data_IF_679720347162
#
_entry.id   IF_679720347162
#
_cell.length_a   1.000
_cell.length_b   1.000
_cell.length_c   1.000
_cell.angle_alpha   90.00
_cell.angle_beta   90.00
_cell.angle_gamma   90.00
#
_symmetry.space_group_name_H-M   'P 1'
#
loop_
_entity.id
_entity.type
_entity.pdbx_description
1 polymer ?
#
# COMPACT_ATOMS: atom_id res chain seq x y z
N UNK A 1 -13.83 9.66 -16.81
CA UNK A 1 -12.81 8.93 -17.34
C UNK A 1 -11.75 9.12 -16.67
N UNK A 2 -11.02 8.37 -15.29
CA UNK A 2 -9.91 7.73 -14.67
C UNK A 2 -8.52 8.32 -15.37
N UNK A 3 -8.40 9.72 -15.44
CA UNK A 3 -6.75 10.14 -15.87
C UNK A 3 -6.02 8.75 -15.06
N UNK A 4 -5.05 7.95 -16.01
CA UNK A 4 -4.10 7.39 -15.83
C UNK A 4 -3.09 8.35 -14.83
N UNK A 5 -3.00 8.01 -13.61
CA UNK A 5 -1.95 8.63 -12.47
C UNK A 5 -0.59 8.32 -12.91
N UNK A 6 0.01 8.74 -13.61
CA UNK A 6 1.36 8.96 -13.69
C UNK A 6 2.39 8.58 -12.75
N UNK A 7 3.11 7.66 -12.76
CA UNK A 7 4.07 7.27 -11.97
C UNK A 7 5.23 8.11 -12.08
N UNK A 8 5.98 8.55 -10.92
CA UNK A 8 7.12 9.12 -11.03
C UNK A 8 7.89 8.48 -9.91
N UNK A 9 9.49 8.60 -10.21
CA UNK A 9 10.44 7.98 -9.48
C UNK A 9 10.59 8.94 -8.08
N UNK A 10 10.96 8.25 -6.77
CA UNK A 10 10.99 8.36 -5.48
C UNK A 10 11.32 10.19 -5.31
N UNK A 11 12.55 10.02 -6.27
CA UNK A 11 13.61 11.32 -6.61
C UNK A 11 12.35 12.45 -7.25
N UNK A 12 11.94 12.51 -7.82
CA UNK A 12 10.72 13.39 -9.02
C UNK A 12 9.42 13.63 -8.28
N UNK A 13 9.21 12.39 -7.15
CA UNK A 13 8.34 13.43 -6.25
C UNK A 13 8.91 13.98 -4.97
N UNK A 14 10.15 13.73 -4.68
CA UNK A 14 10.33 14.35 -3.55
C UNK A 14 10.52 15.95 -3.16
N UNK A 15 10.52 16.77 -4.04
CA UNK A 15 10.21 18.21 -4.49
C UNK A 15 8.52 18.53 -3.47
N UNK A 16 7.67 17.38 -3.99
CA UNK A 16 6.36 17.71 -3.41
C UNK A 16 6.12 17.48 -1.87
N UNK A 17 6.66 16.18 -1.43
CA UNK A 17 6.70 16.23 -0.17
C UNK A 17 7.30 17.15 0.88
N UNK A 18 8.69 17.40 0.16
CA UNK A 18 9.17 18.72 0.78
C UNK A 18 8.01 20.13 0.63
N UNK A 19 7.38 20.55 -0.10
CA UNK A 19 6.38 21.44 -0.14
C UNK A 19 4.85 20.95 0.68
N UNK A 20 5.21 19.83 0.82
CA UNK A 20 3.59 19.85 1.31
C UNK A 20 4.04 19.92 2.80
N UNK A 21 5.31 19.48 3.17
CA UNK A 21 5.50 19.24 4.92
C UNK A 21 5.79 21.05 4.99
N UNK A 22 5.88 21.98 4.27
CA UNK A 22 6.41 23.18 4.36
C UNK A 22 4.88 24.31 4.25
N UNK A 23 3.86 23.12 3.79
CA UNK A 23 2.17 24.46 3.56
C UNK A 23 1.74 23.31 4.92
N UNK A 24 1.85 22.73 5.27
CA UNK A 24 1.22 21.78 6.63
C UNK A 24 1.08 22.80 7.68
N UNK A 25 -0.44 22.87 8.25
CA UNK A 25 -0.48 24.11 9.44
C UNK A 25 0.74 23.58 10.48
N UNK A 26 1.17 24.83 11.19
CA UNK A 26 2.33 24.51 12.57
C UNK A 26 1.25 23.77 13.32
N UNK A 27 2.01 23.16 13.96
CA UNK A 27 1.46 21.98 15.05
C UNK A 27 0.36 21.42 14.93
N UNK A 28 -0.20 20.66 13.63
CA UNK A 28 -0.50 19.82 13.11
C UNK A 28 -0.42 18.37 13.05
N UNK A 29 -0.69 17.21 13.18
CA UNK A 29 -0.04 15.99 13.82
C UNK A 29 -0.54 15.43 11.93
N UNK A 30 0.46 15.03 10.91
CA UNK A 30 -0.11 14.69 10.10
C UNK A 30 1.11 13.35 9.68
N UNK A 31 0.48 12.34 8.84
CA UNK A 31 1.78 11.34 8.25
C UNK A 31 1.78 11.13 6.62
N UNK A 32 2.87 11.41 5.94
CA UNK A 32 2.80 10.41 5.00
C UNK A 32 2.61 8.73 5.04
N UNK A 33 1.42 8.49 3.87
CA UNK A 33 1.33 7.17 3.80
C UNK A 33 1.72 6.37 2.88
N UNK A 34 1.19 5.65 2.13
CA UNK A 34 0.89 5.34 1.01
C UNK A 34 2.33 4.38 0.14
N UNK A 35 2.56 4.11 -0.78
CA UNK A 35 4.09 3.96 -1.73
C UNK A 35 4.83 4.84 -0.97
N UNK A 36 4.72 5.85 -0.71
CA UNK A 36 6.26 6.69 -0.28
C UNK A 36 6.35 6.18 1.32
N UNK A 37 5.64 6.07 2.24
CA UNK A 37 6.05 5.39 3.40
C UNK A 37 6.62 4.04 3.32
N UNK A 38 6.14 3.67 2.51
CA UNK A 38 6.93 2.27 2.21
C UNK A 38 8.41 2.16 1.82
N UNK A 39 9.10 3.16 1.37
CA UNK A 39 10.39 3.31 0.56
C UNK A 39 10.23 3.11 -1.15
N UNK A 40 8.67 3.17 -1.36
CA UNK A 40 8.36 2.31 -3.21
C UNK A 40 9.36 3.55 -3.91
N UNK A 41 9.85 2.84 -5.07
CA UNK A 41 10.77 3.34 -6.25
C UNK A 41 10.37 4.11 -6.59
N UNK A 42 8.53 4.15 -7.24
CA UNK A 42 7.48 4.35 -7.99
C UNK A 42 6.45 4.82 -7.12
N UNK A 43 6.22 6.44 -6.92
CA UNK A 43 5.16 6.81 -6.85
C UNK A 43 4.06 7.24 -7.37
N UNK A 44 2.74 7.32 -7.06
CA UNK A 44 1.56 7.52 -7.99
C UNK A 44 1.05 8.52 -7.62
N UNK A 45 0.69 8.74 -6.02
CA UNK A 45 -0.12 9.84 -5.13
C UNK A 45 0.76 9.41 -4.24
N UNK A 46 0.42 10.79 -3.37
CA UNK A 46 0.42 11.01 -1.72
C UNK A 46 -0.68 11.24 -1.21
N UNK A 47 -0.89 10.19 -0.01
CA UNK A 47 -1.83 9.37 1.06
C UNK A 47 -1.17 10.31 2.07
N UNK A 48 -1.71 11.18 2.69
CA UNK A 48 -1.86 12.12 3.72
C UNK A 48 -2.50 11.94 5.03
N UNK A 49 -2.27 10.98 5.91
CA UNK A 49 -2.95 10.84 7.08
C UNK A 49 -3.15 12.16 8.05
N UNK A 50 -4.05 13.14 8.27
CA UNK A 50 -3.84 14.06 9.63
C UNK A 50 -4.79 13.33 10.54
N UNK A 51 -4.01 13.73 11.67
CA UNK A 51 -4.99 13.30 13.00
C UNK A 51 -5.80 14.36 13.68
N UNK A 52 -6.67 14.57 13.82
CA UNK A 52 -7.75 15.55 14.52
C UNK A 52 -8.42 15.41 15.66
N UNK A 53 -8.53 16.01 16.41
CA UNK A 53 -9.45 15.68 17.81
C UNK A 53 -11.31 15.01 16.94
N UNK A 54 -11.77 16.09 15.87
CA UNK A 54 -12.93 15.60 15.51
C UNK A 54 -13.04 14.59 14.75
N UNK A 55 -11.71 13.98 14.20
CA UNK A 55 -11.85 12.79 12.75
C UNK A 55 -12.09 13.45 11.40
N UNK A 56 -12.33 14.68 11.49
CA UNK A 56 -12.82 15.12 10.31
C UNK A 56 -12.03 16.44 9.56
N UNK A 57 -11.71 16.83 8.18
CA UNK A 57 -10.98 17.79 7.43
C UNK A 57 -12.08 18.99 7.70
N UNK A 58 -12.74 19.07 8.09
CA UNK A 58 -13.68 20.32 8.03
C UNK A 58 -12.94 21.23 9.07
N UNK A 59 -12.90 22.64 8.69
CA UNK A 59 -11.92 23.93 9.04
C UNK A 59 -10.19 23.16 8.95
N UNK A 60 -10.23 22.18 8.70
CA UNK A 60 -8.57 22.03 7.74
C UNK A 60 -8.42 22.65 6.71
N UNK A 61 -6.69 23.56 7.10
CA UNK A 61 -6.31 24.49 6.04
C UNK A 61 -5.60 23.71 6.05
N UNK A 62 -5.82 23.86 4.69
CA UNK A 62 -5.00 22.61 2.96
C UNK A 62 -3.58 24.07 2.70
N UNK A 63 -2.60 23.08 2.44
CA UNK A 63 -1.90 23.51 1.83
C UNK A 63 -2.24 24.11 0.42
N UNK A 64 -1.77 25.66 0.31
CA UNK A 64 -1.89 26.52 -0.72
C UNK A 64 -1.36 26.14 -2.07
N UNK A 65 -0.78 24.76 -2.15
CA UNK A 65 0.03 24.15 -3.66
C UNK A 65 -1.13 23.14 -4.00
N UNK A 66 -2.17 22.93 -3.14
CA UNK A 66 -3.11 22.02 -2.99
C UNK A 66 -4.60 22.37 -3.85
N UNK A 67 -5.06 22.18 -4.57
CA UNK A 67 -6.55 21.97 -5.34
C UNK A 67 -7.44 21.03 -4.98
N UNK A 68 -8.16 21.20 -4.30
CA UNK A 68 -9.57 19.64 -3.87
C UNK A 68 -10.44 19.80 -4.95
N UNK A 69 -10.60 18.49 -5.89
CA UNK A 69 -11.31 18.20 -6.83
C UNK A 69 -12.55 17.45 -5.86
N UNK A 70 -11.98 16.95 -5.08
CA UNK A 70 -13.52 15.71 -4.86
C UNK A 70 -13.14 15.47 -3.32
N UNK A 71 -14.44 14.67 -2.31
CA UNK A 71 -14.22 14.38 -1.31
C UNK A 71 -15.24 14.95 -0.24
N UNK A 72 -15.36 14.66 1.03
CA UNK A 72 -16.41 14.94 2.11
C UNK A 72 -15.54 15.64 3.67
N UNK A 73 -15.85 15.48 4.52
CA UNK A 73 -15.60 15.41 5.79
C UNK A 73 -14.63 14.60 6.51
N UNK A 74 -14.09 13.44 5.73
CA UNK A 74 -13.58 12.66 6.50
C UNK A 74 -11.64 12.24 5.25
N UNK A 75 -12.58 13.00 3.65
CA UNK A 75 -11.51 12.95 2.91
C UNK A 75 -11.53 13.97 1.78
N UNK A 76 -10.41 14.49 1.73
CA UNK A 76 -9.92 15.04 0.54
C UNK A 76 -9.37 14.86 -0.69
N UNK A 77 -9.44 14.55 -2.16
CA UNK A 77 -8.63 14.36 -3.20
C UNK A 77 -8.89 15.53 -3.91
N UNK A 78 -7.44 15.85 -4.41
CA UNK A 78 -6.97 16.56 -5.24
C UNK A 78 -5.18 16.73 -5.91
N UNK A 79 -5.03 17.66 -6.38
CA UNK A 79 -3.42 17.83 -6.98
C UNK A 79 -2.83 18.95 -6.46
N UNK A 80 -1.66 18.36 -6.33
CA UNK A 80 -0.72 19.87 -5.54
C UNK A 80 0.11 20.22 -7.07
N UNK A 81 0.09 21.54 -7.05
CA UNK A 81 0.72 21.83 -8.62
C UNK A 81 2.28 22.56 -7.53
N UNK A 82 3.02 22.32 -8.64
CA UNK A 82 4.60 22.58 -8.56
C UNK A 82 5.16 23.73 -10.44
N UNK A 83 5.34 24.68 -10.16
CA UNK A 83 6.09 25.38 -10.83
C UNK A 83 6.42 24.27 -12.17
N UNK A 84 6.36 24.05 -13.33
CA UNK A 84 7.53 23.27 -14.38
C UNK A 84 7.39 21.88 -13.94
N UNK A 85 6.49 21.18 -13.29
CA UNK A 85 5.96 19.88 -13.11
C UNK A 85 4.58 19.53 -13.15
N UNK A 86 4.57 18.29 -13.96
CA UNK A 86 2.65 17.47 -13.93
C UNK A 86 2.37 17.70 -12.41
N UNK A 87 1.26 17.98 -12.39
CA UNK A 87 0.64 17.63 -10.96
C UNK A 87 0.58 16.22 -10.27
N UNK A 88 0.82 16.50 -9.10
CA UNK A 88 1.11 15.09 -8.59
C UNK A 88 -0.59 15.04 -7.48
N UNK A 89 -1.44 14.00 -7.75
CA UNK A 89 -2.40 13.87 -6.65
C UNK A 89 -2.31 13.43 -5.39
N UNK A 90 -3.37 13.93 -4.65
CA UNK A 90 -2.76 13.88 -3.36
C UNK A 90 -4.59 13.94 -2.76
N UNK A 91 -4.30 12.43 -1.82
CA UNK A 91 -5.44 12.37 -0.94
C UNK A 91 -4.79 12.87 0.26
N UNK A 92 -6.01 13.63 1.14
CA UNK A 92 -5.92 13.64 2.76
C UNK A 92 -7.20 13.31 3.31
N UNK A 93 -6.90 12.62 4.50
CA UNK A 93 -7.66 11.70 5.61
C UNK A 93 -7.31 12.25 6.78
N UNK A 94 -8.64 12.22 7.41
CA UNK A 94 -8.42 12.92 8.79
C UNK A 94 -8.97 11.32 9.12
N UNK A 95 -8.92 11.13 10.39
CA UNK A 95 -8.53 10.59 11.35
C UNK A 95 -8.60 10.76 13.24
N UNK A 96 -8.63 10.25 14.33
CA UNK A 96 -8.66 10.54 14.92
C UNK A 96 -7.28 10.02 15.65
N UNK A 97 -6.91 10.07 17.01
CA UNK A 97 -5.77 9.60 18.07
C UNK A 97 -5.61 8.22 17.59
N UNK A 98 -7.20 7.74 18.09
CA UNK A 98 -7.67 6.83 18.71
C UNK A 98 -7.42 5.79 17.04
N UNK A 99 -7.39 5.96 16.17
CA UNK A 99 -7.96 5.91 14.88
C UNK A 99 -6.32 5.16 13.87
N UNK A 100 -5.42 6.25 14.13
CA UNK A 100 -4.37 6.67 13.69
C UNK A 100 -3.52 5.37 13.70
N UNK A 101 -3.22 4.43 14.19
CA UNK A 101 -2.79 2.99 14.06
C UNK A 101 -3.33 2.06 12.87
N UNK A 102 -4.97 2.12 13.11
CA UNK A 102 -5.43 1.34 12.20
C UNK A 102 -5.65 1.63 10.63
N UNK A 103 -5.38 3.53 10.89
CA UNK A 103 -5.79 4.02 9.43
C UNK A 103 -4.37 4.12 8.71
N UNK A 104 -3.19 4.32 9.39
CA UNK A 104 -1.94 3.75 9.00
C UNK A 104 -1.54 2.60 8.48
N UNK A 105 -2.17 1.73 9.24
CA UNK A 105 -1.91 0.20 7.98
C UNK A 105 -2.69 0.74 7.08
N UNK A 106 -4.34 0.85 7.06
CA UNK A 106 -4.78 1.02 6.36
C UNK A 106 -4.39 1.53 4.82
N UNK A 107 -3.89 2.51 4.72
CA UNK A 107 -3.61 3.60 3.86
C UNK A 107 -1.96 3.35 3.35
N UNK A 108 -0.79 2.96 4.49
CA UNK A 108 0.01 2.73 4.01
C UNK A 108 0.40 1.29 3.00
N UNK A 109 -0.78 0.19 3.50
CA UNK A 109 -0.30 -0.98 2.49
C UNK A 109 0.43 -2.12 2.62
N UNK A 110 0.72 -2.52 1.47
CA UNK A 110 -0.01 -2.58 0.41
C UNK A 110 -1.17 -3.47 0.41
N UNK A 111 -2.36 -3.35 -0.50
CA UNK A 111 -3.32 -3.87 -0.41
C UNK A 111 -3.25 -5.32 -0.14
N UNK A 112 -2.11 -6.55 -0.72
CA UNK A 112 -1.88 -7.98 -0.03
C UNK A 112 -1.67 -7.89 0.94
N UNK A 113 -1.24 -7.02 1.85
CA UNK A 113 -0.74 -7.04 2.80
C UNK A 113 -1.92 -7.02 4.02
N UNK A 114 -2.75 -5.69 3.75
CA UNK A 114 -4.05 -5.67 4.29
C UNK A 114 -5.26 -6.63 4.52
N UNK A 115 -5.03 -7.23 3.28
CA UNK A 115 -6.07 -8.63 2.80
C UNK A 115 -5.74 -9.69 3.85
N UNK A 116 -4.28 -9.70 4.33
CA UNK A 116 -3.83 -10.90 5.19
C UNK A 116 -4.09 -10.51 6.83
N UNK A 117 -3.69 -9.14 6.93
CA UNK A 117 -4.41 -8.51 8.38
C UNK A 117 -5.63 -8.73 8.73
N UNK A 118 -6.63 -8.63 7.57
CA UNK A 118 -8.32 -8.59 8.09
C UNK A 118 -8.36 -10.04 8.00
N UNK A 119 -8.07 -10.96 7.31
CA UNK A 119 -8.16 -12.40 7.26
C UNK A 119 -7.76 -12.74 8.74
N UNK A 120 -6.62 -12.44 9.00
CA UNK A 120 -6.17 -12.41 10.25
C UNK A 120 -7.12 -12.45 11.46
N UNK A 121 -7.05 -11.12 11.40
CA UNK A 121 -8.44 -10.22 12.17
C UNK A 121 -9.48 -11.56 12.55
N UNK A 122 -10.26 -11.63 11.30
CA UNK A 122 -11.44 -12.52 11.36
C UNK A 122 -10.96 -13.90 12.11
N UNK A 123 -9.91 -14.58 11.64
CA UNK A 123 -9.60 -16.11 11.98
C UNK A 123 -9.67 -15.89 13.52
N UNK A 124 -9.06 -14.55 14.24
CA UNK A 124 -9.15 -14.50 15.83
C UNK A 124 -10.50 -13.92 16.34
N UNK A 125 -11.68 -13.90 15.60
CA UNK A 125 -12.89 -13.28 15.93
C UNK A 125 -12.93 -11.71 16.00
N UNK A 126 -12.07 -11.37 14.88
CA UNK A 126 -12.30 -10.12 15.18
C UNK A 126 -12.38 -9.17 14.00
N UNK A 127 -12.63 -7.95 13.88
CA UNK A 127 -12.67 -6.90 12.80
C UNK A 127 -11.38 -5.89 12.41
N UNK A 128 -10.91 -6.05 11.13
CA UNK A 128 -9.76 -5.26 10.91
C UNK A 128 -10.06 -4.28 10.73
N UNK A 129 -10.29 -2.60 9.86
CA UNK A 129 -10.52 -1.69 8.87
C UNK A 129 -9.86 -0.55 9.61
N UNK A 130 -10.24 0.78 9.01
CA UNK A 130 -9.80 1.58 8.88
C UNK A 130 -9.64 2.69 10.03
N UNK A 131 -10.74 2.08 10.94
CA UNK A 131 -10.95 2.95 11.96
C UNK A 131 -10.48 2.21 13.87
N UNK A 132 -10.21 1.06 13.17
CA UNK A 132 -9.68 -0.06 14.77
C UNK A 132 -9.63 -1.47 14.28
N UNK A 133 -9.35 -1.81 15.10
CA UNK A 133 -9.55 -3.31 15.78
C UNK A 133 -10.83 -3.33 16.78
N UNK A 134 -11.84 -4.61 16.35
CA UNK A 134 -12.63 -5.02 16.84
C UNK A 134 -13.19 -5.78 17.36
N UNK A 135 -13.85 -6.10 18.71
CA UNK A 135 -13.67 -7.49 18.65
C UNK A 135 -15.34 -7.62 19.52
N UNK A 136 -16.46 -8.20 19.12
CA UNK A 136 -17.89 -8.00 19.51
C UNK A 136 -18.34 -6.72 19.49
N UNK A 137 -18.16 -6.12 18.63
CA UNK A 137 -18.89 -4.77 18.46
C UNK A 137 -17.96 -3.59 19.38
N UNK A 138 -17.19 -4.31 20.36
CA UNK A 138 -16.49 -3.19 21.10
C UNK A 138 -14.83 -3.17 20.44
N UNK A 139 -14.15 -1.63 20.73
CA UNK A 139 -12.74 -1.46 19.81
C UNK A 139 -11.97 -1.99 21.08
N UNK A 140 -10.91 -2.88 20.20
CA UNK A 140 -10.28 -3.03 21.13
C UNK A 140 -8.84 -1.75 21.69
N UNK A 141 -8.32 -2.17 22.62
CA UNK A 141 -7.33 -0.98 22.62
C UNK A 141 -5.90 -1.03 22.27
N UNK A 142 -5.75 -0.91 20.60
CA UNK A 142 -4.90 -1.07 20.17
C UNK A 142 -4.78 -0.10 19.21
N UNK A 143 -4.09 1.02 19.33
CA UNK A 143 -4.07 2.61 18.92
C UNK A 143 -2.45 2.68 18.01
N UNK A 144 -2.02 2.13 18.09
CA UNK A 144 -0.53 1.99 17.38
C UNK A 144 -0.51 0.98 16.11
N UNK A 145 0.65 1.05 15.15
CA UNK A 145 0.66 -0.45 13.95
C UNK A 145 0.73 -2.16 15.11
N UNK A 146 2.01 -1.60 15.62
CA UNK A 146 2.62 -2.64 16.40
C UNK A 146 1.74 -3.15 17.67
N UNK A 147 0.47 -2.23 18.02
CA UNK A 147 -0.56 -2.81 19.04
C UNK A 147 -1.54 -3.92 18.44
N UNK A 148 -1.82 -3.23 16.87
CA UNK A 148 -2.37 -4.34 16.20
C UNK A 148 -1.90 -5.45 15.95
N UNK A 149 -0.59 -5.34 15.27
CA UNK A 149 -0.28 -6.77 15.11
C UNK A 149 -0.06 -7.53 16.19
N UNK A 150 0.41 -7.20 17.32
CA UNK A 150 0.74 -7.88 18.42
C UNK A 150 -0.68 -8.74 18.49
N UNK A 151 -2.54 -7.42 18.66
CA UNK A 151 -3.62 -8.72 18.72
C UNK A 151 -4.11 -9.58 17.91
N UNK A 152 -3.11 -9.37 16.60
CA UNK A 152 -3.26 -10.48 15.33
C UNK A 152 -2.63 -11.61 15.93
N UNK A 153 -1.76 -11.59 16.81
CA UNK A 153 -0.32 -12.69 16.51
C UNK A 153 0.12 -12.72 15.53
N UNK A 154 0.68 -11.67 14.92
CA UNK A 154 1.83 -11.32 13.88
C UNK A 154 3.02 -10.90 14.14
N UNK A 155 4.33 -11.04 13.55
CA UNK A 155 5.29 -10.17 13.98
C UNK A 155 5.14 -8.22 13.32
N UNK A 156 5.28 -7.58 13.77
CA UNK A 156 5.49 -6.30 13.44
C UNK A 156 6.82 -6.24 11.88
N UNK A 157 5.68 -5.44 11.13
CA UNK A 157 6.41 -5.53 9.97
C UNK A 157 6.51 -3.79 9.45
N UNK A 158 7.75 -3.02 10.04
CA UNK A 158 8.05 -2.27 9.34
C UNK A 158 7.37 -1.28 7.96
N UNK A 159 7.34 -0.23 7.86
CA UNK A 159 6.79 0.44 6.62
C UNK A 159 7.33 -0.03 5.44
N UNK A 160 9.00 0.03 5.87
CA UNK A 160 9.95 -0.03 4.42
C UNK A 160 10.28 -1.26 4.07
N UNK A 161 9.55 -2.26 4.79
CA UNK A 161 9.66 -4.10 4.80
C UNK A 161 8.81 -4.18 4.12
N UNK A 162 7.07 -3.58 3.58
CA UNK A 162 5.76 -4.05 3.33
C UNK A 162 6.26 -3.97 1.93
N UNK A 163 6.85 -3.60 1.02
CA UNK A 163 6.85 -3.21 -0.30
C UNK A 163 6.99 -4.26 -0.89
N UNK A 164 7.89 -5.45 -0.73
CA UNK A 164 7.65 -6.97 -1.07
C UNK A 164 6.50 -7.72 -1.07
N UNK A 165 5.68 -6.82 -0.40
CA UNK A 165 4.24 -7.78 -0.32
C UNK A 165 3.05 -6.83 -1.51
N UNK A 166 3.73 -5.52 -2.08
CA UNK A 166 3.28 -5.43 -3.07
C UNK A 166 3.33 -6.09 -4.33
N UNK A 167 1.81 -5.76 -4.99
CA UNK A 167 1.50 -6.50 -6.02
C UNK A 167 2.65 -6.15 -7.37
N UNK A 168 2.93 -7.29 -8.83
CA UNK A 168 3.61 -6.37 -9.49
C UNK A 168 3.21 -5.33 -10.45
N UNK A 169 3.43 -4.84 -10.94
CA UNK A 169 3.39 -3.26 -11.67
C UNK A 169 2.27 -4.18 -12.75
N UNK A 170 1.13 -3.67 -13.28
CA UNK A 170 0.34 -4.25 -14.12
C UNK A 170 1.32 -3.92 -15.24
N UNK A 171 1.65 -2.64 -15.75
CA UNK A 171 2.74 -2.47 -17.17
C UNK A 171 3.22 -3.14 -17.73
N UNK A 172 3.89 -3.75 -17.30
CA UNK A 172 5.16 -4.16 -16.84
C UNK A 172 5.11 -5.84 -16.64
N UNK A 173 3.73 -6.58 -15.94
CA UNK A 173 3.82 -7.71 -16.08
C UNK A 173 3.38 -8.70 -16.97
N UNK A 174 4.34 -9.96 -16.74
CA UNK A 174 3.81 -11.05 -17.49
C UNK A 174 3.27 -12.29 -16.37
N UNK A 175 2.53 -13.11 -17.41
CA UNK A 175 1.73 -14.16 -16.71
C UNK A 175 2.34 -15.20 -16.98
N UNK A 176 2.83 -16.41 -16.19
CA UNK A 176 2.81 -17.42 -16.42
C UNK A 176 2.28 -18.09 -16.04
N UNK A 177 1.77 -19.30 -16.34
CA UNK A 177 0.79 -21.03 -16.04
C UNK A 177 2.20 -22.14 -15.52
N UNK A 178 2.43 -22.47 -14.59
CA UNK A 178 2.91 -23.08 -13.99
C UNK A 178 1.91 -24.37 -13.50
N UNK A 179 2.11 -25.53 -14.09
CA UNK A 179 1.78 -27.09 -13.71
C UNK A 179 1.46 -27.12 -11.91
N UNK A 180 0.88 -27.42 -11.81
CA UNK A 180 0.36 -27.93 -10.83
C UNK A 180 0.99 -29.20 -9.66
N UNK A 181 1.89 -28.99 -8.87
CA UNK A 181 2.32 -30.36 -8.30
C UNK A 181 1.40 -31.18 -7.45
N UNK A 182 0.25 -30.99 -7.56
CA UNK A 182 -1.14 -31.71 -7.00
C UNK A 182 -1.76 -32.42 -7.93
N UNK A 183 -1.89 -33.78 -8.28
CA UNK A 183 -2.78 -34.32 -9.07
C UNK A 183 -4.58 -33.71 -8.96
N UNK A 184 -4.60 -33.34 -9.94
CA UNK A 184 -6.25 -33.04 -10.37
C UNK A 184 -6.50 -31.36 -10.28
N UNK A 185 -5.12 -30.74 -10.15
CA UNK A 185 -5.43 -29.23 -9.05
C UNK A 185 -4.96 -28.41 -10.68
N UNK A 186 -5.45 -27.26 -10.55
CA UNK A 186 -5.65 -26.08 -12.07
C UNK A 186 -4.29 -25.74 -11.55
N UNK A 187 -3.37 -25.44 -13.04
CA UNK A 187 -2.35 -24.78 -13.21
C UNK A 187 -2.05 -23.54 -12.50
N UNK A 188 -0.80 -23.15 -11.48
CA UNK A 188 -0.73 -21.58 -10.74
C UNK A 188 -0.99 -20.99 -11.81
N UNK A 189 -1.33 -19.12 -11.45
CA UNK A 189 -1.15 -18.43 -12.60
C UNK A 189 0.17 -17.59 -11.74
N UNK A 190 1.02 -17.32 -12.10
CA UNK A 190 1.84 -16.46 -11.50
C UNK A 190 2.05 -15.20 -12.45
N UNK A 191 1.90 -14.01 -11.93
CA UNK A 191 1.92 -12.73 -12.16
C UNK A 191 3.46 -12.25 -11.73
N UNK A 192 4.05 -11.29 -12.90
CA UNK A 192 5.33 -10.64 -12.09
C UNK A 192 5.95 -9.49 -13.18
N UNK A 193 6.21 -8.59 -12.34
CA UNK A 193 7.58 -7.55 -13.37
C UNK A 193 8.94 -7.97 -13.50
N UNK A 194 9.15 -8.96 -13.36
CA UNK A 194 10.15 -9.17 -13.37
C UNK A 194 11.29 -9.12 -11.95
N UNK A 195 10.72 -8.66 -11.22
CA UNK A 195 11.49 -8.23 -9.77
C UNK A 195 10.55 -8.71 -8.60
N UNK A 196 8.80 -8.81 -8.90
CA UNK A 196 8.11 -9.00 -7.55
C UNK A 196 7.58 -9.82 -8.60
N UNK A 197 6.83 -11.13 -7.35
CA UNK A 197 5.76 -12.13 -8.23
C UNK A 197 4.61 -12.24 -7.08
N UNK A 198 3.26 -12.86 -7.52
CA UNK A 198 2.40 -12.75 -7.65
C UNK A 198 1.61 -14.27 -7.61
N UNK A 199 1.25 -14.98 -6.78
CA UNK A 199 0.64 -16.52 -7.36
C UNK A 199 -0.39 -17.16 -6.33
N UNK A 200 -1.32 -17.38 -7.84
CA UNK A 200 -2.66 -17.48 -7.53
C UNK A 200 -3.06 -18.92 -5.87
N UNK A 201 -1.97 -19.27 -5.45
CA UNK A 201 -2.39 -20.41 -4.78
C UNK A 201 -2.26 -19.53 -3.44
N UNK A 202 -3.11 -20.80 -2.40
CA UNK A 202 -3.16 -20.41 -1.25
C UNK A 202 -2.09 -20.51 0.01
N UNK A 203 -1.13 -21.00 -0.56
CA UNK A 203 0.18 -20.79 -0.33
C UNK A 203 1.16 -19.71 0.21
N UNK A 204 0.91 -19.22 -1.22
CA UNK A 204 1.52 -17.95 -1.31
C UNK A 204 0.41 -16.73 -0.71
N UNK A 205 -0.45 -17.32 -1.04
CA UNK A 205 -1.76 -15.68 -0.33
C UNK A 205 -1.65 -15.48 1.13
N UNK A 206 -1.66 -16.89 1.90
CA UNK A 206 -1.62 -16.90 3.33
C UNK A 206 -0.02 -17.15 3.87
N UNK A 207 0.91 -17.63 3.36
CA UNK A 207 2.29 -17.27 3.86
C UNK A 207 3.53 -16.19 3.50
N UNK A 208 3.06 -16.20 2.21
CA UNK A 208 3.66 -15.13 1.75
C UNK A 208 5.21 -15.30 1.36
N UNK A 209 5.61 -16.62 1.49
CA UNK A 209 6.87 -17.48 1.06
C UNK A 209 6.68 -17.86 -0.45
N UNK A 210 7.91 -17.94 -1.27
CA UNK A 210 7.90 -18.81 -2.71
C UNK A 210 7.70 -20.31 -2.22
N UNK A 211 6.27 -19.96 -3.18
CA UNK A 211 5.61 -21.14 -3.52
C UNK A 211 6.25 -21.66 -4.72
N UNK A 212 6.29 -23.22 -4.81
CA UNK A 212 7.07 -24.13 -5.88
C UNK A 212 6.25 -23.65 -7.26
N UNK A 213 5.33 -22.69 -7.61
CA UNK A 213 5.59 -22.42 -8.92
C UNK A 213 6.33 -20.69 -8.98
N UNK A 214 6.36 -20.01 -7.66
CA UNK A 214 6.88 -19.32 -8.23
C UNK A 214 8.49 -19.30 -8.22
N UNK A 215 8.72 -19.92 -7.49
CA UNK A 215 10.25 -20.59 -7.51
C UNK A 215 10.69 -21.40 -9.26
N UNK A 216 9.89 -21.95 -9.58
CA UNK A 216 9.68 -22.51 -10.95
C UNK A 216 9.22 -21.23 -11.95
N UNK A 217 9.02 -20.35 -12.04
CA UNK A 217 9.03 -19.23 -12.74
C UNK A 217 9.89 -18.29 -12.71
N UNK A 218 10.79 -18.14 -11.79
CA UNK A 218 11.91 -17.31 -11.34
C UNK A 218 13.37 -18.39 -12.18
N UNK A 219 12.98 -19.87 -12.42
CA UNK A 219 13.93 -20.27 -13.30
C UNK A 219 13.87 -20.24 -14.42
N UNK A 220 12.50 -19.79 -14.88
CA UNK A 220 11.85 -19.97 -16.21
C UNK A 220 12.52 -19.07 -16.81
N UNK A 221 12.46 -17.62 -16.19
CA UNK A 221 12.72 -16.32 -16.52
C UNK A 221 14.15 -15.68 -16.41
N UNK A 222 15.06 -16.90 -15.41
CA UNK A 222 16.44 -16.50 -15.42
C UNK A 222 17.38 -17.55 -16.86
N UNK A 223 16.47 -18.56 -17.26
CA UNK A 223 16.74 -19.55 -18.43
C UNK A 223 16.72 -18.47 -19.73
N UNK A 224 15.72 -18.16 -19.68
CA UNK A 224 15.00 -16.97 -20.75
C UNK A 224 15.90 -15.80 -21.25
N UNK A 225 16.81 -15.22 -20.41
CA UNK A 225 17.51 -14.41 -20.11
C UNK A 225 19.35 -14.61 -20.80
N UNK A 226 19.01 -16.57 -19.97
CA UNK A 226 20.38 -16.31 -20.54
C UNK A 226 21.01 -17.19 -22.10
N UNK A 227 19.07 -17.36 -22.94
CA UNK A 227 19.73 -17.73 -24.09
C UNK A 227 19.52 -16.57 -24.76
N UNK A 228 18.78 -15.13 -24.64
CA UNK A 228 18.84 -13.90 -25.56
C UNK A 228 20.00 -13.06 -25.09
N UNK A 229 20.67 -13.77 -23.98
CA UNK A 229 21.88 -13.03 -23.82
C UNK A 229 23.49 -13.82 -24.64
N UNK A 230 22.88 -14.77 -25.17
CA UNK A 230 23.98 -15.68 -25.43
C UNK A 230 23.35 -15.71 -27.32
N UNK A 231 22.42 -15.01 -27.85
CA UNK A 231 22.31 -14.93 -28.95
C UNK A 231 23.08 -13.29 -29.71
N UNK A 232 23.00 -12.53 -28.58
CA UNK A 232 23.85 -11.04 -29.21
C UNK A 232 25.37 -11.09 -28.88
#
# INVERSE_FOLDING_TARGET
VARERKRRTRQQAAPFAKLLAAQMPAGSEWHLAGSWRRGAAEIGDFDVVVVRRSGTLDGFRFPASFTRTEGGSKRAAGYMAIRGRPLLHVDFWACTRAELGAFLLYSTGPEPLAIRQRTRARRLGMVLNQYGLWRDGVRVRAYTEEAIYRQLKMAYLPPEQREKYARPSRKHSQIIMIPSNRPGKPPHRVVTDGTRYECSCEWWLFKRQDCHAITTARRQIAAGKKKAGKAA
#
